data_IF_702666964208
#
_entry.id   IF_702666964208
#
_cell.length_a   1.000
_cell.length_b   1.000
_cell.length_c   1.000
_cell.angle_alpha   90.00
_cell.angle_beta   90.00
_cell.angle_gamma   90.00
#
_symmetry.space_group_name_H-M   'P 1'
#
loop_
_entity.id
_entity.type
_entity.pdbx_description
1 polymer ?
#
# COMPACT_ATOMS: atom_id res chain seq x y z
N UNK A 1 13.60 15.97 17.45
CA UNK A 1 12.18 15.59 17.08
C UNK A 1 12.56 13.96 17.23
N UNK A 2 11.89 13.07 18.13
CA UNK A 2 12.68 11.77 17.76
C UNK A 2 11.71 10.75 16.87
N UNK A 3 12.37 10.38 15.79
CA UNK A 3 12.30 9.42 14.21
C UNK A 3 11.77 8.20 14.81
N UNK A 4 11.06 8.11 15.28
CA UNK A 4 11.05 6.41 16.27
C UNK A 4 10.76 5.74 14.22
N UNK A 5 11.54 5.00 14.37
CA UNK A 5 12.10 3.92 13.75
C UNK A 5 11.25 2.47 13.28
N UNK A 6 9.79 3.36 13.78
CA UNK A 6 8.42 2.43 13.90
C UNK A 6 7.85 2.85 12.23
N UNK A 7 7.66 1.49 11.60
CA UNK A 7 6.76 1.56 10.50
C UNK A 7 5.63 0.09 10.16
N UNK A 8 4.94 0.75 9.22
CA UNK A 8 3.82 1.73 9.44
C UNK A 8 3.21 2.66 10.48
N UNK A 9 3.45 3.57 10.45
CA UNK A 9 2.73 4.62 11.28
C UNK A 9 1.20 5.20 10.65
N UNK A 10 -0.32 4.35 11.57
CA UNK A 10 -1.20 5.23 11.18
C UNK A 10 -1.68 6.70 11.15
N UNK A 11 -1.88 7.16 10.08
CA UNK A 11 -2.19 8.59 10.56
C UNK A 11 -3.61 8.82 11.55
N UNK A 12 -3.85 10.29 12.41
CA UNK A 12 -4.42 10.29 13.07
C UNK A 12 -5.64 9.93 12.95
N UNK A 13 -6.25 9.94 11.59
CA UNK A 13 -7.83 9.79 11.52
C UNK A 13 -8.25 7.83 11.53
N UNK A 14 -6.56 7.26 11.10
CA UNK A 14 -6.70 5.95 11.36
C UNK A 14 -6.56 5.02 12.24
N UNK A 15 -5.96 5.99 13.07
CA UNK A 15 -5.58 5.46 14.62
C UNK A 15 -6.87 5.55 15.40
N UNK A 16 -7.68 6.48 15.14
CA UNK A 16 -8.90 6.59 16.09
C UNK A 16 -9.98 5.54 15.54
N UNK A 17 -9.47 5.31 14.33
CA UNK A 17 -10.50 4.23 14.26
C UNK A 17 -10.10 2.79 14.12
N UNK A 18 -9.09 2.66 14.67
CA UNK A 18 -8.17 1.21 14.99
C UNK A 18 -8.70 1.33 16.61
N UNK A 19 -8.37 2.46 17.32
CA UNK A 19 -8.40 2.21 18.36
C UNK A 19 -9.92 2.21 19.36
N UNK A 20 -11.17 2.62 18.42
CA UNK A 20 -12.35 2.46 18.46
C UNK A 20 -12.81 1.12 18.14
N UNK A 21 -12.03 -0.19 17.18
CA UNK A 21 -12.41 -1.02 16.38
C UNK A 21 -11.39 -1.92 17.55
N UNK A 22 -10.26 -1.66 18.33
CA UNK A 22 -9.64 -2.44 19.80
C UNK A 22 -10.80 -2.59 20.91
N UNK A 23 -11.71 -1.19 21.15
CA UNK A 23 -12.54 -1.21 22.13
C UNK A 23 -13.26 -2.17 21.83
N UNK A 24 -14.03 -2.11 20.48
CA UNK A 24 -15.41 -2.91 20.50
C UNK A 24 -14.97 -4.41 20.46
N UNK A 25 -13.43 -5.14 19.58
CA UNK A 25 -13.00 -6.60 19.99
C UNK A 25 -12.61 -6.67 21.45
N UNK A 26 -12.43 -5.76 22.50
CA UNK A 26 -12.72 -5.83 23.68
C UNK A 26 -13.43 -6.75 24.34
N UNK A 27 -14.63 -5.58 23.90
CA UNK A 27 -15.81 -6.39 24.69
C UNK A 27 -16.43 -7.47 23.87
N UNK A 28 -15.99 -8.59 22.89
CA UNK A 28 -16.27 -9.13 22.21
C UNK A 28 -15.28 -10.23 22.79
N UNK A 29 -13.97 -9.86 23.41
CA UNK A 29 -13.06 -11.04 23.73
C UNK A 29 -12.48 -11.39 22.72
N UNK A 30 -12.22 -10.34 21.56
CA UNK A 30 -11.63 -11.17 20.42
C UNK A 30 -10.35 -10.34 20.58
N UNK A 31 -9.84 -9.48 21.19
CA UNK A 31 -8.77 -9.04 21.63
C UNK A 31 -7.61 -9.55 22.46
N UNK A 32 -6.28 -9.74 22.14
CA UNK A 32 -4.98 -10.48 22.95
C UNK A 32 -4.35 -9.37 23.09
N UNK A 33 -3.70 -8.92 24.42
CA UNK A 33 -2.84 -7.79 25.00
C UNK A 33 -1.71 -8.28 25.49
N UNK A 34 -0.55 -7.56 24.47
CA UNK A 34 0.87 -8.15 24.83
C UNK A 34 1.55 -8.33 23.62
N UNK A 35 3.16 -8.25 23.79
CA UNK A 35 3.61 -8.88 22.88
C UNK A 35 4.06 -10.21 22.43
N UNK A 36 4.07 -11.09 23.87
CA UNK A 36 4.59 -12.54 23.69
C UNK A 36 2.26 -13.16 23.26
N UNK A 37 1.41 -12.26 23.84
CA UNK A 37 -0.08 -13.15 23.25
C UNK A 37 -0.06 -13.03 21.95
N UNK A 38 0.49 -11.74 21.43
CA UNK A 38 0.52 -11.43 19.90
C UNK A 38 1.39 -12.50 19.16
N UNK A 39 2.69 -12.50 19.66
CA UNK A 39 3.58 -13.60 19.11
C UNK A 39 2.55 -15.35 19.23
N UNK A 40 2.12 -15.19 20.52
CA UNK A 40 1.43 -16.63 20.35
C UNK A 40 -0.01 -16.63 19.38
N UNK A 41 -0.46 -15.85 19.44
CA UNK A 41 -1.57 -16.18 18.19
C UNK A 41 -1.48 -15.65 16.70
N UNK A 42 -0.16 -15.20 16.08
CA UNK A 42 0.62 -15.47 15.25
C UNK A 42 0.98 -16.55 14.94
N UNK A 43 1.30 -17.29 15.94
CA UNK A 43 2.24 -18.57 15.37
C UNK A 43 0.92 -19.64 15.64
N UNK A 44 -0.08 -19.55 15.74
CA UNK A 44 -0.94 -20.37 15.95
C UNK A 44 -2.04 -19.76 14.48
N UNK A 45 -1.94 -18.78 13.91
CA UNK A 45 -2.78 -18.14 12.68
C UNK A 45 -4.33 -17.66 12.92
N UNK A 46 -4.32 -17.74 14.26
CA UNK A 46 -5.54 -17.12 14.75
C UNK A 46 -5.59 -15.32 14.50
N UNK A 47 -4.79 -14.74 14.49
CA UNK A 47 -4.23 -13.34 14.43
C UNK A 47 -4.94 -12.78 13.10
N UNK A 48 -5.85 -11.72 13.18
CA UNK A 48 -6.37 -11.21 11.65
C UNK A 48 -5.50 -9.63 11.46
N UNK A 49 -5.41 -9.10 12.86
CA UNK A 49 -4.57 -7.54 12.15
C UNK A 49 -3.66 -7.15 13.91
N UNK A 50 -2.48 -6.87 13.91
CA UNK A 50 -1.16 -7.30 14.50
C UNK A 50 -0.92 -5.05 14.89
N UNK A 51 -1.63 -4.62 16.37
CA UNK A 51 -1.34 -3.54 16.30
C UNK A 51 -0.32 -3.02 17.26
N UNK A 52 0.88 -2.29 17.07
CA UNK A 52 2.00 -2.50 17.83
C UNK A 52 1.50 -0.68 17.89
N UNK A 53 2.72 -0.27 19.45
CA UNK A 53 2.72 1.31 19.50
C UNK A 53 4.29 1.52 19.49
N UNK A 54 4.22 2.49 18.47
CA UNK A 54 5.16 3.80 17.82
C UNK A 54 6.28 4.31 19.42
N UNK A 55 6.06 4.48 20.78
CA UNK A 55 6.40 5.12 21.49
C UNK A 55 6.92 4.37 22.91
N UNK A 56 6.89 3.02 21.98
CA UNK A 56 8.00 1.86 23.35
C UNK A 56 8.90 2.16 23.28
N UNK A 57 9.78 2.35 24.68
CA UNK A 57 10.86 2.66 24.04
C UNK A 57 11.57 1.47 25.37
N UNK A 58 12.55 0.74 25.22
CA UNK A 58 13.35 0.64 23.85
C UNK A 58 12.39 -0.30 23.22
N UNK A 59 12.29 -0.09 21.74
CA UNK A 59 11.27 -0.23 20.31
C UNK A 59 11.95 -1.71 20.04
N UNK A 60 13.14 -2.45 20.29
CA UNK A 60 13.80 -3.42 19.95
C UNK A 60 12.89 -4.45 20.81
N UNK A 61 12.01 -4.24 21.73
CA UNK A 61 11.18 -5.14 22.12
C UNK A 61 10.25 -5.89 20.97
N UNK A 62 9.79 -4.89 20.17
CA UNK A 62 8.59 -4.72 19.03
C UNK A 62 9.37 -5.46 17.81
N UNK A 63 10.68 -5.74 17.53
CA UNK A 63 10.93 -5.87 16.45
C UNK A 63 10.91 -7.09 15.43
N UNK A 64 10.36 -8.18 16.58
CA UNK A 64 10.00 -9.80 16.21
C UNK A 64 8.77 -9.50 15.45
N UNK A 65 7.79 -9.25 15.89
CA UNK A 65 6.31 -8.79 16.01
C UNK A 65 6.29 -8.72 14.27
N UNK A 66 6.74 -7.18 13.85
CA UNK A 66 6.69 -7.13 12.45
C UNK A 66 7.12 -8.88 11.29
N UNK A 67 8.24 -8.47 11.90
CA UNK A 67 8.92 -10.12 10.70
C UNK A 67 8.12 -10.96 11.12
N UNK A 68 7.95 -11.36 11.85
CA UNK A 68 6.64 -12.76 12.32
C UNK A 68 5.50 -12.69 11.42
N UNK A 69 4.97 -10.99 11.43
CA UNK A 69 3.46 -10.60 10.86
C UNK A 69 3.28 -10.93 9.31
N UNK A 70 5.06 -10.53 9.08
CA UNK A 70 5.29 -10.72 7.10
C UNK A 70 5.08 -11.89 7.20
N UNK A 71 5.96 -12.98 8.02
CA UNK A 71 6.25 -14.38 7.75
C UNK A 71 4.90 -14.88 7.28
N UNK A 72 3.40 -14.52 8.15
CA UNK A 72 2.53 -15.50 8.10
C UNK A 72 1.54 -14.16 7.42
N UNK A 73 2.30 -13.73 6.78
CA UNK A 73 0.74 -12.82 6.41
C UNK A 73 -0.18 -12.27 6.73
N UNK A 74 0.15 -11.42 8.39
CA UNK A 74 -0.87 -10.92 8.99
C UNK A 74 -0.13 -9.61 9.10
N UNK A 75 -1.11 -8.87 8.57
CA UNK A 75 -0.80 -6.96 8.32
C UNK A 75 -1.07 -6.62 9.78
N UNK A 76 0.21 -5.73 10.02
CA UNK A 76 0.60 -5.07 11.24
C UNK A 76 0.58 -3.69 10.86
N UNK A 77 0.23 -2.99 11.96
CA UNK A 77 -0.16 -1.33 12.04
C UNK A 77 0.55 -0.91 13.35
N UNK A 78 1.31 0.59 13.09
CA UNK A 78 2.12 1.06 14.14
C UNK A 78 1.11 2.27 15.23
N UNK A 79 0.43 2.20 16.01
CA UNK A 79 -0.25 3.49 16.67
C UNK A 79 0.56 4.23 17.30
N UNK A 80 0.24 6.01 16.95
CA UNK A 80 1.74 6.85 17.88
C UNK A 80 1.58 6.28 19.34
N UNK A 81 0.92 6.35 20.42
CA UNK A 81 0.55 5.77 21.80
C UNK A 81 -0.02 4.61 22.53
N UNK A 82 0.70 4.19 23.34
CA UNK A 82 0.57 2.92 24.13
C UNK A 82 0.38 3.16 24.85
N UNK A 83 -0.27 4.52 25.49
CA UNK A 83 -1.66 5.19 26.50
C UNK A 83 -2.76 5.26 26.06
N UNK A 84 -3.05 5.41 24.56
CA UNK A 84 -4.21 5.60 23.99
C UNK A 84 -4.75 3.79 23.84
N UNK A 85 -3.81 3.06 23.30
CA UNK A 85 -3.65 1.52 22.79
C UNK A 85 -4.00 0.89 24.29
N UNK A 86 -3.57 1.35 25.58
CA UNK A 86 -4.00 0.77 26.80
C UNK A 86 -5.19 1.11 27.07
N UNK A 87 -5.80 2.32 27.03
CA UNK A 87 -7.08 2.82 27.20
C UNK A 87 -8.18 1.76 26.14
N UNK A 88 -7.92 1.87 25.12
CA UNK A 88 -8.87 0.95 24.12
C UNK A 88 -9.02 -0.18 24.53
N UNK A 89 -8.12 -1.13 24.96
CA UNK A 89 -7.79 -2.48 25.46
C UNK A 89 -8.77 -2.56 26.81
N UNK A 90 -8.84 -1.14 27.57
CA UNK A 90 -9.78 -1.32 29.24
C UNK A 90 -8.79 -1.88 30.27
N UNK A 91 -7.76 -1.16 30.02
CA UNK A 91 -6.20 -1.73 31.25
C UNK A 91 -5.94 -0.28 30.94
N UNK A 92 -5.45 -0.12 32.29
CA UNK A 92 -5.06 0.99 32.73
C UNK A 92 -3.53 1.44 32.87
N UNK A 93 -2.84 -0.08 32.38
CA UNK A 93 -1.45 -0.13 32.38
C UNK A 93 -0.92 0.35 30.71
N UNK A 94 0.14 0.82 30.31
CA UNK A 94 0.41 0.59 28.94
C UNK A 94 0.74 -0.03 28.03
N UNK A 95 -0.02 -0.58 26.90
CA UNK A 95 0.28 -1.90 26.22
C UNK A 95 0.90 -1.56 24.87
N UNK A 96 1.88 -2.86 24.82
CA UNK A 96 2.54 -2.19 23.65
C UNK A 96 2.24 -2.79 22.10
N UNK A 97 1.56 -3.63 22.27
CA UNK A 97 1.53 -4.74 20.95
C UNK A 97 0.03 -5.34 21.67
N UNK A 98 -1.17 -5.46 21.12
CA UNK A 98 -2.27 -6.29 20.52
C UNK A 98 -2.75 -6.72 19.37
N UNK A 99 -3.57 -7.92 19.41
CA UNK A 99 -3.61 -8.61 18.25
C UNK A 99 -4.94 -9.16 18.77
N UNK A 100 -5.98 -8.69 17.42
CA UNK A 100 -7.24 -9.04 17.40
C UNK A 100 -7.27 -10.30 16.32
N UNK A 101 -7.86 -11.11 17.37
CA UNK A 101 -8.29 -12.83 16.43
C UNK A 101 -9.37 -12.44 15.86
N UNK A 102 -9.48 -13.73 15.10
CA UNK A 102 -10.49 -14.30 14.11
C UNK A 102 -11.46 -15.02 14.95
N UNK A 103 -12.64 -14.51 14.77
CA UNK A 103 -13.99 -15.44 15.38
C UNK A 103 -15.40 -14.67 14.93
N UNK A 104 -15.74 -16.03 13.90
CA UNK A 104 -16.76 -15.92 12.90
C UNK A 104 -18.22 -15.96 13.66
N UNK A 105 -18.23 -15.26 14.95
CA UNK A 105 -20.07 -14.95 16.10
C UNK A 105 -19.39 -13.19 16.14
N UNK A 106 -18.67 -13.05 15.31
CA UNK A 106 -19.09 -11.33 15.85
C UNK A 106 -19.06 -10.61 14.17
N UNK A 107 -19.93 -9.41 15.06
CA UNK A 107 -20.24 -8.64 13.87
C UNK A 107 -19.66 -7.76 13.33
N UNK A 108 -17.83 -7.84 14.06
CA UNK A 108 -16.62 -6.68 13.55
C UNK A 108 -16.16 -7.04 12.19
N UNK A 109 -16.46 -8.47 11.64
CA UNK A 109 -15.74 -9.06 10.54
C UNK A 109 -15.48 -7.94 9.44
N UNK A 110 -16.29 -7.01 8.95
CA UNK A 110 -16.13 -6.19 7.94
C UNK A 110 -15.53 -5.61 8.13
N UNK A 111 -15.60 -4.77 9.59
CA UNK A 111 -14.57 -3.25 9.77
C UNK A 111 -13.54 -4.12 9.73
N UNK A 112 -12.84 -5.51 10.69
CA UNK A 112 -11.63 -6.46 10.23
C UNK A 112 -11.19 -5.63 8.87
N UNK A 113 -12.07 -6.30 7.88
CA UNK A 113 -11.42 -6.50 6.46
C UNK A 113 -11.64 -5.09 5.98
N UNK A 114 -12.23 -4.16 6.11
CA UNK A 114 -11.80 -2.59 5.42
C UNK A 114 -10.61 -2.23 6.47
N UNK A 115 -10.40 -2.25 7.75
CA UNK A 115 -9.18 -1.92 8.14
C UNK A 115 -7.80 -2.98 7.36
N UNK A 116 -7.97 -3.80 7.57
CA UNK A 116 -6.61 -5.23 6.59
C UNK A 116 -6.80 -4.46 5.17
N UNK A 117 -7.81 -4.17 4.79
CA UNK A 117 -7.14 -3.65 2.93
C UNK A 117 -6.89 -2.21 3.21
N UNK A 118 -6.63 -1.03 4.59
CA UNK A 118 -6.07 -0.03 4.37
C UNK A 118 -4.89 -0.30 5.27
N UNK A 119 -4.46 -1.60 5.20
CA UNK A 119 -2.71 -1.55 6.30
C UNK A 119 -2.02 -2.46 5.25
N UNK A 120 -2.38 -3.06 3.83
CA UNK A 120 -1.90 -3.84 3.25
C UNK A 120 -0.97 -2.99 1.82
N UNK A 121 -0.39 -2.70 1.80
CA UNK A 121 0.35 -2.11 0.00
C UNK A 121 0.62 -3.21 -0.64
N UNK A 122 0.91 -4.42 -0.66
CA UNK A 122 0.48 -5.13 -1.89
C UNK A 122 -0.58 -6.28 -1.13
N UNK A 123 -1.35 -6.22 -1.88
CA UNK A 123 -2.97 -7.68 -1.76
C UNK A 123 -2.92 -8.06 -3.16
N UNK A 124 -3.11 -9.80 -2.74
CA UNK A 124 -3.50 -10.59 -4.16
C UNK A 124 -5.06 -10.86 -3.84
N UNK A 125 -5.85 -10.50 -5.16
CA UNK A 125 -7.62 -10.89 -4.92
C UNK A 125 -7.99 -11.08 -6.56
N UNK A 126 -8.97 -11.27 -6.37
CA UNK A 126 -9.39 -12.08 -7.36
C UNK A 126 -10.52 -11.12 -7.79
N UNK A 127 -10.42 -11.02 -8.65
CA UNK A 127 -11.25 -9.43 -9.92
C UNK A 127 -12.26 -10.32 -10.33
N UNK A 128 -13.59 -9.79 -10.90
CA UNK A 128 -14.54 -9.89 -11.83
C UNK A 128 -14.11 -8.72 -12.72
N UNK A 129 -13.76 -9.31 -14.07
CA UNK A 129 -13.55 -8.39 -15.80
C UNK A 129 -14.47 -9.02 -16.30
N UNK A 130 -15.83 -7.95 -16.80
CA UNK A 130 -16.84 -8.25 -18.11
C UNK A 130 -16.18 -7.43 -19.22
N UNK A 131 -15.89 -8.33 -20.65
CA UNK A 131 -14.84 -8.28 -22.07
C UNK A 131 -16.68 -7.82 -22.86
N UNK A 132 -16.53 -7.06 -23.57
CA UNK A 132 -17.76 -7.50 -24.87
C UNK A 132 -16.65 -7.24 -25.87
N UNK A 133 -17.48 -8.79 -26.78
CA UNK A 133 -16.46 -8.99 -28.11
C UNK A 133 -17.79 -9.51 -29.59
N UNK A 134 -17.32 -8.11 -30.63
CA UNK A 134 -18.15 -8.03 -31.22
C UNK A 134 -18.13 -9.25 -32.01
N UNK A 135 -19.34 -9.72 -33.03
CA UNK A 135 -19.63 -10.82 -33.72
C UNK A 135 -18.40 -11.03 -34.78
N UNK A 136 -17.74 -10.45 -35.41
CA UNK A 136 -16.73 -10.30 -36.07
C UNK A 136 -15.44 -11.12 -35.96
N UNK A 137 -15.45 -11.17 -33.95
CA UNK A 137 -14.54 -11.72 -33.48
C UNK A 137 -14.61 -13.16 -32.98
N UNK A 138 -15.79 -13.83 -32.96
CA UNK A 138 -16.41 -14.96 -32.91
C UNK A 138 -15.59 -16.02 -33.64
N UNK A 139 -15.06 -16.94 -33.35
CA UNK A 139 -13.98 -17.94 -33.75
C UNK A 139 -13.29 -18.74 -32.61
N UNK A 140 -12.46 -19.61 -32.96
CA UNK A 140 -11.68 -20.77 -32.54
C UNK A 140 -10.93 -19.72 -30.84
N UNK A 141 -10.30 -18.57 -31.80
CA UNK A 141 -9.14 -17.97 -30.94
C UNK A 141 -9.69 -17.26 -29.72
N UNK A 142 -11.36 -17.01 -29.43
CA UNK A 142 -11.96 -15.76 -29.12
C UNK A 142 -11.28 -15.86 -27.42
N UNK A 143 -10.87 -17.42 -26.82
CA UNK A 143 -10.57 -16.95 -25.54
C UNK A 143 -9.14 -16.73 -25.40
N UNK A 144 -8.17 -16.93 -26.41
CA UNK A 144 -7.01 -16.26 -26.51
C UNK A 144 -7.11 -14.80 -26.26
N UNK A 145 -7.83 -13.62 -27.37
CA UNK A 145 -8.32 -12.80 -27.98
C UNK A 145 -8.74 -12.21 -26.47
N UNK A 146 -9.62 -12.99 -25.70
CA UNK A 146 -10.38 -12.64 -24.57
C UNK A 146 -9.04 -12.62 -23.42
N UNK A 147 -8.25 -12.99 -22.93
CA UNK A 147 -6.75 -13.49 -22.77
C UNK A 147 -5.96 -12.12 -22.77
N UNK A 148 -5.50 -11.99 -24.09
CA UNK A 148 -4.58 -10.38 -24.09
C UNK A 148 -5.32 -9.47 -24.40
N UNK A 149 -6.77 -9.39 -24.46
CA UNK A 149 -7.35 -7.83 -24.10
C UNK A 149 -7.23 -8.10 -22.33
N UNK A 150 -7.81 -8.55 -21.54
CA UNK A 150 -7.82 -8.76 -20.24
C UNK A 150 -6.02 -7.89 -20.11
N UNK A 151 -5.07 -8.51 -20.40
CA UNK A 151 -3.86 -8.11 -19.77
C UNK A 151 -3.65 -6.92 -20.65
N UNK A 152 -4.27 -6.58 -21.61
CA UNK A 152 -3.86 -5.29 -22.12
C UNK A 152 -4.28 -3.98 -21.50
N UNK A 153 -5.69 -4.31 -20.74
CA UNK A 153 -6.65 -3.70 -20.23
C UNK A 153 -6.97 -3.24 -18.84
N UNK A 154 -6.22 -4.20 -18.48
CA UNK A 154 -5.94 -4.54 -16.71
C UNK A 154 -4.61 -4.23 -16.33
N UNK A 155 -3.33 -4.78 -16.96
CA UNK A 155 -2.21 -4.28 -16.18
C UNK A 155 -1.40 -2.86 -16.40
N UNK A 156 -1.33 -2.76 -15.06
CA UNK A 156 -0.99 -0.96 -15.68
C UNK A 156 -2.38 -0.37 -14.81
N UNK A 157 -3.83 -1.18 -14.77
CA UNK A 157 -4.98 0.01 -14.65
C UNK A 157 -4.59 0.37 -13.76
N UNK A 158 -5.22 1.78 -13.14
CA UNK A 158 -5.35 2.58 -11.94
C UNK A 158 -7.35 2.72 -12.11
N UNK A 159 -7.59 2.18 -10.38
CA UNK A 159 -9.18 2.61 -10.60
C UNK A 159 -9.13 3.77 -9.13
N UNK A 160 -7.86 4.33 -9.25
CA UNK A 160 -8.63 5.72 -8.51
C UNK A 160 -7.89 5.00 -6.36
N UNK A 161 -7.91 3.50 -6.47
CA UNK A 161 -8.02 3.50 -5.07
C UNK A 161 -5.86 2.50 -5.08
N UNK A 162 -6.18 1.40 -6.18
CA UNK A 162 -4.75 1.19 -6.55
C UNK A 162 -5.06 0.79 -7.62
N UNK A 163 -3.68 0.19 -8.02
CA UNK A 163 -2.76 -0.23 -9.41
C UNK A 163 -2.97 -1.76 -9.49
N UNK A 164 -3.43 -2.67 -10.78
CA UNK A 164 -3.53 -3.76 -11.19
C UNK A 164 -1.68 -3.95 -11.71
N UNK A 165 -0.42 -4.77 -10.73
CA UNK A 165 0.16 -4.86 -11.19
C UNK A 165 0.73 -5.48 -12.45
N UNK A 166 0.04 -6.39 -11.77
CA UNK A 166 0.17 -7.83 -13.01
C UNK A 166 -1.05 -8.83 -12.54
N UNK A 167 -1.12 -9.55 -13.98
CA UNK A 167 -1.96 -10.34 -13.76
C UNK A 167 -1.49 -11.83 -13.42
N UNK A 168 -1.15 -12.73 -12.41
CA UNK A 168 -1.25 -13.96 -11.60
C UNK A 168 -1.71 -14.98 -12.55
N UNK A 169 -2.68 -14.99 -12.78
CA UNK A 169 -3.56 -16.54 -13.46
C UNK A 169 -5.13 -16.00 -13.50
N UNK A 170 -5.47 -16.46 -14.61
CA UNK A 170 -6.80 -16.32 -14.94
C UNK A 170 -7.53 -17.89 -14.22
N UNK A 171 -8.36 -17.66 -14.01
CA UNK A 171 -9.00 -18.78 -12.69
C UNK A 171 -10.24 -19.33 -13.69
N UNK A 172 -11.04 -18.62 -14.35
CA UNK A 172 -12.48 -18.96 -15.46
C UNK A 172 -12.72 -17.58 -16.21
N UNK A 173 -13.43 -18.51 -16.89
CA UNK A 173 -13.66 -17.41 -17.95
C UNK A 173 -15.72 -17.90 -18.37
N UNK A 174 -16.11 -17.13 -18.36
CA UNK A 174 -17.76 -17.37 -18.48
C UNK A 174 -17.73 -17.51 -19.79
N UNK A 175 -19.24 -18.65 -20.06
CA UNK A 175 -19.91 -18.70 -21.21
C UNK A 175 -20.02 -17.01 -21.99
N UNK A 176 -19.86 -17.28 -23.38
CA UNK A 176 -20.32 -15.60 -23.65
C UNK A 176 -21.98 -15.85 -23.79
N UNK A 177 -22.57 -14.70 -23.52
CA UNK A 177 -23.63 -14.04 -23.43
C UNK A 177 -23.70 -13.29 -24.20
N UNK A 178 -25.15 -13.55 -25.35
CA UNK A 178 -25.41 -12.58 -26.38
C UNK A 178 -26.27 -11.56 -25.83
N UNK A 179 -25.92 -10.23 -25.86
CA UNK A 179 -26.52 -9.05 -25.58
C UNK A 179 -28.12 -8.80 -26.80
N UNK A 180 -28.94 -8.26 -26.13
CA UNK A 180 -29.97 -8.52 -27.55
C UNK A 180 -29.72 -7.59 -28.06
N UNK A 181 -30.36 -6.99 -29.31
CA UNK A 181 -29.92 -6.06 -30.18
C UNK A 181 -29.30 -5.83 -30.85
N UNK A 182 -27.92 -5.26 -30.09
CA UNK A 182 -26.35 -5.43 -30.93
C UNK A 182 -25.42 -6.62 -31.33
N UNK A 183 -26.02 -7.90 -30.65
CA UNK A 183 -25.61 -9.37 -31.24
C UNK A 183 -24.20 -9.40 -30.27
N UNK A 184 -23.62 -8.83 -29.63
CA UNK A 184 -22.36 -8.28 -29.02
C UNK A 184 -22.45 -9.84 -27.65
N UNK A 185 -21.11 -10.55 -27.89
CA UNK A 185 -21.07 -11.34 -26.65
C UNK A 185 -20.56 -11.34 -25.35
N UNK A 186 -20.84 -10.98 -23.97
CA UNK A 186 -20.36 -10.54 -22.89
C UNK A 186 -20.15 -11.53 -22.10
N UNK A 187 -18.72 -11.96 -21.91
CA UNK A 187 -17.69 -12.88 -21.03
C UNK A 187 -17.49 -12.01 -19.52
N UNK A 188 -17.74 -12.68 -18.84
CA UNK A 188 -16.67 -12.37 -16.75
C UNK A 188 -15.93 -13.12 -17.06
N UNK A 189 -14.95 -12.58 -17.09
CA UNK A 189 -13.45 -13.30 -16.44
C UNK A 189 -13.23 -12.92 -15.29
N UNK A 190 -12.78 -13.77 -14.54
CA UNK A 190 -12.22 -13.92 -12.99
C UNK A 190 -10.89 -14.82 -13.26
N UNK A 191 -10.34 -13.59 -12.52
CA UNK A 191 -8.65 -13.48 -12.58
C UNK A 191 -8.04 -12.97 -11.09
N UNK A 192 -7.13 -13.41 -11.22
CA UNK A 192 -6.44 -13.03 -9.68
C UNK A 192 -5.03 -12.45 -10.18
N UNK A 193 -4.98 -10.85 -9.36
CA UNK A 193 -3.80 -9.87 -9.89
C UNK A 193 -3.25 -9.36 -8.54
N UNK A 194 -1.86 -9.12 -8.62
CA UNK A 194 -1.00 -8.64 -7.95
C UNK A 194 -1.31 -7.05 -7.90
N UNK A 195 -2.32 -6.29 -6.55
CA UNK A 195 -2.62 -5.06 -6.47
C UNK A 195 -2.00 -4.53 -5.50
N UNK A 196 -1.41 -2.74 -6.37
CA UNK A 196 -0.37 -2.06 -5.34
C UNK A 196 -1.29 -1.02 -5.17
N UNK A 197 -1.01 -0.95 -3.63
CA UNK A 197 -2.41 0.75 -2.99
C UNK A 197 -0.85 1.04 -2.37
N UNK A 198 -0.65 2.89 -2.97
CA UNK A 198 0.30 3.22 -2.46
C UNK A 198 -0.25 4.66 -1.35
N UNK A 199 0.48 4.57 -0.58
CA UNK A 199 -0.05 4.98 0.92
C UNK A 199 1.15 6.66 1.50
N UNK A 200 0.56 7.37 1.77
CA UNK A 200 0.84 8.30 2.60
C UNK A 200 1.63 7.50 4.19
N UNK A 201 3.19 8.59 3.64
CA UNK A 201 4.57 8.24 4.73
C UNK A 201 5.24 6.52 4.45
N UNK A 202 4.49 5.89 3.15
CA UNK A 202 5.77 5.06 2.46
C UNK A 202 7.20 5.81 1.87
N UNK A 203 7.88 5.11 1.82
CA UNK A 203 9.03 5.57 0.89
C UNK A 203 9.25 4.40 0.32
N UNK A 204 9.35 4.84 -1.28
CA UNK A 204 9.70 4.02 -2.47
C UNK A 204 10.81 5.14 -2.76
N UNK A 205 11.52 3.55 -3.70
CA UNK A 205 12.05 3.85 -4.99
C UNK A 205 11.54 4.09 -5.68
N UNK A 206 11.90 5.72 -6.70
CA UNK A 206 11.61 5.62 -7.53
C UNK A 206 12.79 6.07 -9.12
N UNK A 207 12.65 6.20 -10.16
CA UNK A 207 13.82 6.52 -11.27
C UNK A 207 13.06 7.97 -11.74
N UNK A 208 13.93 9.20 -11.71
CA UNK A 208 13.37 10.67 -12.38
C UNK A 208 13.43 10.31 -13.84
N UNK A 209 12.77 11.11 -14.26
CA UNK A 209 12.29 10.85 -15.43
C UNK A 209 12.31 11.88 -15.99
N UNK A 210 12.07 13.67 -14.93
CA UNK A 210 12.56 14.94 -15.72
C UNK A 210 12.81 15.85 -14.22
N UNK A 211 13.45 16.85 -14.65
CA UNK A 211 14.21 17.68 -13.73
C UNK A 211 13.66 19.05 -13.77
N UNK A 212 12.94 20.27 -13.42
CA UNK A 212 12.48 21.48 -13.89
C UNK A 212 12.53 22.25 -12.25
N UNK A 213 12.87 23.62 -12.78
CA UNK A 213 13.12 24.39 -12.05
C UNK A 213 12.25 24.56 -10.27
N UNK A 214 11.06 24.31 -10.60
CA UNK A 214 10.40 24.00 -9.53
C UNK A 214 10.06 22.43 -8.69
N UNK A 215 10.94 21.46 -9.24
CA UNK A 215 11.14 20.06 -8.16
C UNK A 215 11.33 18.70 -9.57
N UNK A 216 11.43 17.55 -8.93
CA UNK A 216 11.86 16.48 -10.05
C UNK A 216 10.74 15.97 -9.89
N UNK A 217 10.21 15.48 -11.33
CA UNK A 217 9.18 13.92 -11.51
C UNK A 217 10.40 12.89 -11.54
N UNK A 218 9.57 12.05 -10.58
CA UNK A 218 10.27 10.31 -10.71
C UNK A 218 8.54 10.03 -10.96
N UNK A 219 8.95 8.21 -11.03
CA UNK A 219 8.06 7.45 -11.32
C UNK A 219 8.97 5.92 -10.75
N UNK A 220 7.82 5.59 -9.86
CA UNK A 220 7.70 4.40 -8.87
C UNK A 220 6.70 3.14 -9.73
N UNK A 221 7.18 2.66 -10.96
CA UNK A 221 6.59 1.43 -11.60
C UNK A 221 5.04 2.48 -12.29
N UNK A 222 3.76 2.61 -12.20
CA UNK A 222 2.59 3.19 -12.92
C UNK A 222 2.43 4.95 -11.51
N UNK A 223 3.38 4.72 -10.78
CA UNK A 223 2.82 6.54 -10.09
C UNK A 223 3.84 7.20 -10.57
N UNK A 224 3.60 8.25 -10.44
CA UNK A 224 3.75 9.52 -10.84
C UNK A 224 3.97 9.92 -9.52
N UNK A 225 5.37 10.44 -9.49
CA UNK A 225 5.62 11.31 -8.29
C UNK A 225 6.18 12.47 -8.34
N UNK A 226 6.09 13.39 -7.63
CA UNK A 226 6.24 15.24 -8.52
C UNK A 226 7.35 14.99 -6.49
N UNK A 227 8.46 15.78 -6.37
CA UNK A 227 9.05 16.47 -5.48
C UNK A 227 9.49 17.82 -5.69
N UNK A 228 8.50 18.92 -4.94
CA UNK A 228 8.70 19.69 -4.78
C UNK A 228 10.45 20.11 -4.46
N UNK A 229 10.72 20.82 -5.19
CA UNK A 229 11.92 21.90 -4.76
C UNK A 229 12.17 22.44 -3.24
N UNK A 230 11.38 22.22 -2.31
CA UNK A 230 11.14 22.62 -0.79
C UNK A 230 11.13 21.26 -0.46
N UNK A 231 10.86 20.24 -0.58
CA UNK A 231 11.35 18.81 -0.41
C UNK A 231 12.22 18.37 -0.76
N UNK A 232 13.17 18.68 -1.86
CA UNK A 232 14.39 18.47 -1.75
C UNK A 232 15.36 18.46 -0.74
N UNK A 233 16.45 17.50 -0.07
CA UNK A 233 17.42 17.87 0.45
C UNK A 233 18.28 19.47 0.27
N UNK A 234 18.36 20.41 1.46
CA UNK A 234 19.32 21.00 2.09
C UNK A 234 20.59 21.37 1.21
N UNK A 235 20.70 22.49 0.45
CA UNK A 235 21.64 22.61 -0.54
C UNK A 235 21.79 22.36 -2.09
N UNK A 236 20.39 21.89 -2.37
CA UNK A 236 20.51 21.04 -4.23
C UNK A 236 19.88 22.53 -4.61
N UNK A 237 20.68 22.66 -5.52
CA UNK A 237 20.57 23.73 -6.62
C UNK A 237 20.30 23.31 -8.17
N UNK A 238 19.10 23.72 -8.58
CA UNK A 238 19.07 23.81 -9.98
C UNK A 238 19.86 24.05 -10.81
N UNK A 239 20.01 23.35 -11.94
CA UNK A 239 21.56 23.76 -13.21
C UNK A 239 20.61 23.48 -14.00
N UNK A 240 20.05 24.78 -15.03
CA UNK A 240 19.64 24.96 -16.34
C UNK A 240 20.67 24.82 -17.44
N UNK A 241 22.02 24.77 -17.26
CA UNK A 241 23.40 24.87 -18.06
C UNK A 241 23.64 23.38 -17.86
N UNK A 242 23.23 22.36 -16.94
CA UNK A 242 23.69 20.89 -17.37
C UNK A 242 23.33 20.45 -18.17
N UNK A 243 23.68 19.13 -19.36
CA UNK A 243 23.61 18.80 -20.29
C UNK A 243 23.56 17.17 -19.50
N UNK A 244 22.02 16.76 -19.21
CA UNK A 244 21.15 16.86 -18.91
C UNK A 244 20.91 17.68 -17.51
N UNK A 245 19.87 18.29 -17.54
CA UNK A 245 19.66 19.79 -16.54
C UNK A 245 19.15 18.79 -15.24
N UNK A 246 19.60 18.90 -14.08
CA UNK A 246 20.30 18.73 -12.75
C UNK A 246 19.66 19.31 -11.53
N UNK A 247 19.29 19.01 -10.33
CA UNK A 247 20.06 19.13 -8.94
C UNK A 247 21.60 19.32 -8.61
N UNK A 248 22.04 19.70 -8.46
CA UNK A 248 23.49 18.87 -7.44
C UNK A 248 23.50 20.09 -6.24
N UNK A 249 24.21 19.54 -5.38
CA UNK A 249 25.02 19.87 -4.41
C UNK A 249 26.25 20.17 -4.27
N UNK A 250 27.28 21.14 -3.29
CA UNK A 250 28.35 21.51 -3.22
C UNK A 250 29.06 20.02 -2.86
N UNK A 251 28.44 18.98 -2.28
CA UNK A 251 29.31 17.71 -2.37
C UNK A 251 29.48 17.09 -3.45
N UNK A 252 28.67 17.41 -4.86
CA UNK A 252 28.60 16.76 -5.85
C UNK A 252 27.46 15.17 -6.34
N UNK A 253 26.67 15.16 -5.40
CA UNK A 253 25.79 14.82 -5.43
C UNK A 253 25.13 15.15 -6.37
N UNK A 254 24.14 14.34 -7.35
CA UNK A 254 23.94 15.25 -8.65
C UNK A 254 22.15 13.98 -8.90
N UNK A 255 21.04 14.88 -8.77
CA UNK A 255 19.61 14.52 -9.07
C UNK A 255 19.11 15.07 -10.63
N UNK A 256 19.66 14.57 -11.71
CA UNK A 256 19.32 14.30 -12.96
C UNK A 256 18.54 13.18 -13.46
N UNK A 257 17.93 13.55 -14.91
CA UNK A 257 16.88 12.18 -15.92
C UNK A 257 17.78 10.79 -15.50
N UNK A 258 16.96 9.67 -15.03
CA UNK A 258 17.58 8.38 -15.02
C UNK A 258 18.26 8.16 -13.39
N UNK A 259 18.37 9.33 -12.42
CA UNK A 259 18.89 8.69 -11.60
C UNK A 259 18.00 8.29 -10.32
N UNK A 260 18.28 7.25 -9.66
CA UNK A 260 17.48 6.13 -9.13
C UNK A 260 17.28 7.23 -7.69
N UNK A 261 16.14 7.23 -7.03
CA UNK A 261 16.00 7.98 -6.03
C UNK A 261 15.08 7.62 -5.07
N UNK A 262 15.17 7.87 -3.40
CA UNK A 262 14.20 7.33 -2.77
C UNK A 262 13.54 8.35 -2.32
N UNK A 263 12.14 8.33 -2.15
CA UNK A 263 11.28 9.13 -1.92
C UNK A 263 9.84 8.82 -0.65
N UNK A 264 9.47 9.65 0.26
CA UNK A 264 8.35 9.25 1.22
C UNK A 264 7.40 10.26 0.25
N UNK A 265 6.37 9.38 0.06
CA UNK A 265 4.97 10.11 -0.11
C UNK A 265 4.71 11.01 1.03
N UNK A 266 4.22 12.11 0.48
CA UNK A 266 3.58 12.70 1.41
C UNK A 266 2.56 13.37 1.56
N UNK A 267 1.65 13.27 0.20
CA UNK A 267 0.30 13.35 -0.21
C UNK A 267 0.15 11.95 -1.31
N UNK A 268 -1.20 11.79 -1.21
CA UNK A 268 -1.65 11.42 -2.59
C UNK A 268 -3.28 12.35 -3.49
N UNK A 269 -2.55 12.14 -4.43
CA UNK A 269 -4.27 12.83 -5.08
C UNK A 269 -4.88 11.72 -6.74
N UNK A 270 -5.46 10.97 -6.43
CA UNK A 270 -6.33 10.26 -7.15
C UNK A 270 -7.24 11.23 -8.38
N UNK A 271 -6.80 10.78 -9.65
CA UNK A 271 -7.29 11.60 -10.97
C UNK A 271 -7.94 10.11 -11.60
N UNK A 272 -9.06 10.61 -13.04
CA UNK A 272 -9.65 9.25 -13.83
C UNK A 272 -8.68 8.34 -14.08
N UNK A 273 -8.26 7.48 -13.91
CA UNK A 273 -7.32 6.55 -14.22
C UNK A 273 -5.79 6.78 -13.94
N UNK A 274 -5.55 7.89 -13.00
CA UNK A 274 -3.71 7.68 -12.56
C UNK A 274 -4.07 8.13 -10.98
N UNK A 275 -3.14 7.70 -10.14
CA UNK A 275 -2.46 8.26 -9.07
C UNK A 275 -1.75 8.92 -9.50
N UNK A 276 -1.74 10.09 -8.64
CA UNK A 276 -0.43 10.99 -8.73
C UNK A 276 0.10 11.10 -7.29
N UNK A 277 1.39 10.88 -6.81
CA UNK A 277 1.75 11.00 -5.28
C UNK A 277 2.71 12.43 -5.47
N UNK A 278 2.87 13.30 -4.13
CA UNK A 278 3.66 14.27 -3.95
C UNK A 278 4.60 14.21 -2.78
N UNK A 279 6.00 13.87 -2.89
CA UNK A 279 7.08 13.22 -2.35
C UNK A 279 7.92 14.45 -1.72
N UNK A 280 8.65 14.07 -0.60
CA UNK A 280 10.02 14.42 0.37
C UNK A 280 10.87 13.40 -0.29
N UNK A 281 12.24 14.38 -0.08
CA UNK A 281 13.47 13.57 0.02
C UNK A 281 14.03 13.85 0.90
N UNK A 282 14.62 13.10 1.79
CA UNK A 282 16.08 13.00 3.22
C UNK A 282 17.37 12.95 2.43
N UNK A 283 18.41 14.28 2.96
CA UNK A 283 19.40 14.07 3.04
C UNK A 283 20.18 12.85 2.96
N UNK A 284 19.57 12.30 4.11
CA UNK A 284 19.99 10.48 5.24
C UNK A 284 19.80 9.46 4.55
N UNK A 285 18.56 10.26 2.61
CA UNK A 285 18.69 8.51 1.52
C UNK A 285 19.53 9.10 0.84
N UNK A 286 20.22 9.78 0.72
CA UNK A 286 21.34 9.95 -0.22
C UNK A 286 23.06 9.24 0.28
N UNK A 287 22.96 8.10 0.06
CA UNK A 287 24.41 7.81 0.48
C UNK A 287 24.79 6.44 0.37
N UNK A 288 26.06 6.35 -0.35
CA UNK A 288 26.30 4.91 -1.13
C UNK A 288 25.42 3.32 -0.95
N UNK A 289 25.44 2.81 -1.95
CA UNK A 289 25.80 1.81 -2.57
C UNK A 289 26.88 0.99 -2.89
#
# INVERSE_FOLDING_TARGET
MNESAAWPIADDQLAQSILDLVQQASHYRQLKKGANEATKTLNRGTSEIVILAADTSPLAILLHLPLLAEDKNVPYVYVPSKVALGRACGVSRAVIAASITTNESSDLTPQIRELKNKLIMFFLEYLDRDISVHPTFFGKEIEQNLRDQLYRDMEGHCNGEYYIVCIMDIHNISPGKIQPGLGEAHFTINYRAILWKPFKGETIDCVVTSVKPQGVFCEAGPLGVFVSKVHLPEGMTYQPDATPPQFADSRNDSIQKGSAVRVQIIGLRSDVGAMHAIGKMSAEWFGLT
#
